data_IF_283806874248
#
_entry.id   IF_283806874248
#
_cell.length_a   1.000
_cell.length_b   1.000
_cell.length_c   1.000
_cell.angle_alpha   90.00
_cell.angle_beta   90.00
_cell.angle_gamma   90.00
#
_symmetry.space_group_name_H-M   'P 1'
#
loop_
_entity.id
_entity.type
_entity.pdbx_description
1 polymer ?
#
# COMPACT_ATOMS: atom_id res chain seq x y z
N UNK A 1 -1.61 39.58 -59.04
CA UNK A 1 -2.77 39.21 -57.98
C UNK A 1 -2.06 37.94 -57.34
N UNK A 2 -1.60 38.17 -55.92
CA UNK A 2 -0.87 36.89 -55.47
C UNK A 2 -1.67 36.33 -54.35
N UNK A 3 -2.07 35.41 -54.39
CA UNK A 3 -3.22 35.07 -53.57
C UNK A 3 -2.05 34.24 -52.45
N UNK A 4 -2.16 34.90 -51.52
CA UNK A 4 -1.20 34.19 -50.13
C UNK A 4 -1.74 33.41 -49.47
N UNK A 5 -1.67 31.66 -49.48
CA UNK A 5 -2.75 31.05 -48.96
C UNK A 5 -2.04 31.04 -47.60
N UNK A 6 -3.01 31.11 -46.36
CA UNK A 6 -2.33 31.24 -45.02
C UNK A 6 -2.45 29.81 -44.73
N UNK A 7 -0.75 29.22 -44.53
CA UNK A 7 -0.56 27.90 -43.62
C UNK A 7 -0.61 28.10 -42.22
N UNK A 8 -1.52 27.76 -41.94
CA UNK A 8 -1.94 27.30 -40.14
C UNK A 8 -0.93 26.10 -39.64
N UNK A 9 0.23 26.54 -38.61
CA UNK A 9 0.93 25.79 -38.17
C UNK A 9 -0.01 24.99 -37.32
N UNK A 10 -0.14 23.78 -37.50
CA UNK A 10 -1.07 22.82 -36.35
C UNK A 10 0.30 22.84 -34.88
N UNK A 11 0.07 23.53 -34.08
CA UNK A 11 1.05 23.45 -33.08
C UNK A 11 0.44 22.44 -32.73
N UNK A 12 0.94 21.00 -32.47
CA UNK A 12 0.79 19.78 -31.48
C UNK A 12 1.32 20.17 -30.25
N UNK A 13 -0.12 20.60 -29.31
CA UNK A 13 0.48 20.45 -27.71
C UNK A 13 0.69 18.84 -27.04
N UNK A 14 2.19 18.87 -26.92
CA UNK A 14 2.78 17.83 -26.38
C UNK A 14 2.15 17.53 -24.76
N UNK A 15 0.82 17.08 -24.64
CA UNK A 15 0.59 17.10 -23.46
C UNK A 15 1.63 15.99 -22.70
N UNK A 16 1.88 16.47 -21.40
CA UNK A 16 3.36 16.04 -20.65
C UNK A 16 2.19 15.53 -19.37
N UNK A 17 2.53 14.22 -19.10
CA UNK A 17 2.03 13.60 -18.15
C UNK A 17 2.15 13.87 -17.21
N UNK A 18 2.52 14.49 -16.32
CA UNK A 18 2.91 14.71 -15.06
C UNK A 18 2.43 13.49 -14.05
N UNK A 19 3.79 12.50 -14.27
CA UNK A 19 3.31 11.62 -13.04
C UNK A 19 4.07 12.38 -11.80
N UNK A 20 3.32 12.66 -10.55
CA UNK A 20 3.48 13.01 -9.51
C UNK A 20 3.87 11.61 -8.54
N UNK A 21 4.91 12.46 -7.97
CA UNK A 21 6.01 11.10 -7.57
C UNK A 21 5.61 10.52 -5.97
N UNK A 22 5.39 9.59 -5.25
CA UNK A 22 4.66 9.18 -4.85
C UNK A 22 5.72 9.69 -3.27
N UNK A 23 5.00 9.78 -1.82
CA UNK A 23 6.50 11.03 -1.08
C UNK A 23 5.60 10.18 0.74
N UNK A 24 6.86 9.94 0.95
CA UNK A 24 6.72 8.70 2.44
C UNK A 24 5.62 9.32 3.28
N UNK A 25 5.60 10.92 3.28
CA UNK A 25 5.10 12.09 4.65
C UNK A 25 3.87 12.19 3.48
N UNK A 26 3.03 11.81 2.33
CA UNK A 26 1.84 11.74 1.68
C UNK A 26 0.67 12.32 2.79
N UNK A 27 0.40 11.54 4.34
CA UNK A 27 -0.50 11.48 4.93
C UNK A 27 -0.07 12.31 6.19
N UNK A 28 0.86 12.82 6.40
CA UNK A 28 1.39 13.45 7.99
C UNK A 28 0.62 14.70 8.27
N UNK A 29 -0.09 15.18 7.27
CA UNK A 29 -0.92 16.61 7.84
C UNK A 29 -2.29 16.51 7.59
N UNK A 30 -2.65 14.99 6.99
CA UNK A 30 -4.28 14.74 6.95
C UNK A 30 -4.49 13.86 7.30
N UNK A 31 -3.56 12.28 7.67
CA UNK A 31 -3.92 11.70 8.69
C UNK A 31 -3.10 11.25 9.49
N UNK A 32 -2.33 11.90 10.63
CA UNK A 32 -0.82 11.63 11.02
C UNK A 32 -0.94 10.06 11.76
N UNK A 33 -1.91 9.44 12.02
CA UNK A 33 -2.28 8.25 12.35
C UNK A 33 -2.00 7.02 11.44
N UNK A 34 -1.47 7.06 10.45
CA UNK A 34 -2.18 6.07 9.15
C UNK A 34 -1.37 5.16 9.57
N UNK A 35 -0.09 5.07 9.68
CA UNK A 35 0.95 3.88 9.94
C UNK A 35 0.47 2.91 11.35
N UNK A 36 0.08 3.81 12.06
CA UNK A 36 -0.26 2.95 13.58
C UNK A 36 -1.52 2.46 13.46
N UNK A 37 -2.35 2.58 12.43
CA UNK A 37 -3.97 2.21 12.41
C UNK A 37 -3.62 1.17 12.17
N UNK A 38 -2.82 1.52 10.24
CA UNK A 38 -3.05 0.13 9.63
C UNK A 38 -1.75 -0.95 10.73
N UNK A 39 -0.50 -0.65 10.72
CA UNK A 39 -0.03 -1.62 11.85
C UNK A 39 -0.21 -2.14 12.84
N UNK A 40 -1.87 -1.76 13.57
CA UNK A 40 -2.39 -2.19 14.70
C UNK A 40 -3.52 -3.27 14.31
N UNK A 41 -4.15 -2.67 12.82
CA UNK A 41 -5.00 -3.67 12.11
C UNK A 41 -4.15 -5.53 12.06
N UNK A 42 -3.23 -4.78 11.02
CA UNK A 42 -2.08 -6.10 10.57
C UNK A 42 -1.54 -6.77 12.16
N UNK A 43 -1.06 -6.65 12.78
CA UNK A 43 -1.07 -6.51 14.11
C UNK A 43 -2.09 -7.79 14.74
N UNK A 44 -3.10 -7.28 15.06
CA UNK A 44 -3.93 -7.97 15.94
C UNK A 44 -4.78 -8.69 15.24
N UNK A 45 -4.72 -9.08 13.33
CA UNK A 45 -4.92 -9.57 12.46
C UNK A 45 -4.11 -11.20 12.32
N UNK A 46 -2.71 -11.03 12.52
CA UNK A 46 -1.62 -11.88 12.77
C UNK A 46 -1.53 -12.84 14.26
N UNK A 47 -2.03 -11.95 15.02
CA UNK A 47 -2.29 -12.73 16.60
C UNK A 47 -3.18 -13.83 16.13
N UNK A 48 -4.36 -13.66 15.85
CA UNK A 48 -5.41 -14.95 15.20
C UNK A 48 -4.98 -15.81 14.07
N UNK A 49 -4.06 -15.37 13.35
CA UNK A 49 -4.37 -16.08 12.03
C UNK A 49 -2.77 -15.85 11.41
N UNK A 50 -1.50 -16.67 11.83
CA UNK A 50 0.01 -16.34 11.09
C UNK A 50 0.44 -16.52 10.10
N UNK A 51 -0.91 -16.60 8.80
CA UNK A 51 -0.38 -16.49 7.59
C UNK A 51 -1.18 -15.36 7.01
N UNK A 52 -1.54 -14.55 7.54
CA UNK A 52 -2.21 -13.15 7.09
C UNK A 52 -1.10 -12.72 6.24
N UNK A 53 0.12 -12.39 7.03
CA UNK A 53 1.49 -11.71 6.68
C UNK A 53 1.80 -12.15 5.18
N UNK A 54 1.71 -13.00 4.83
CA UNK A 54 2.32 -13.67 3.51
C UNK A 54 0.80 -13.48 2.80
N UNK A 55 -0.42 -13.51 3.16
CA UNK A 55 -1.20 -13.29 2.66
C UNK A 55 -1.32 -11.88 1.52
N UNK A 56 -1.18 -10.89 2.69
CA UNK A 56 -1.20 -9.65 2.46
C UNK A 56 -0.21 -9.37 1.72
N UNK A 57 1.16 -9.95 1.91
CA UNK A 57 2.10 -9.37 0.97
C UNK A 57 1.43 -10.18 -0.39
N UNK A 58 1.13 -11.14 -0.80
CA UNK A 58 0.51 -11.86 -2.01
C UNK A 58 0.03 -10.66 -2.43
N UNK A 59 -1.15 -10.58 -1.93
CA UNK A 59 -2.64 -9.46 -2.02
C UNK A 59 -2.09 -8.35 -2.71
N UNK A 60 -0.90 -7.35 -2.23
CA UNK A 60 -0.43 -6.37 -2.31
C UNK A 60 0.44 -6.97 -4.00
N UNK A 61 0.77 -7.88 -4.32
CA UNK A 61 1.67 -8.09 -5.55
C UNK A 61 0.50 -8.32 -6.57
N UNK A 62 -0.50 -9.18 -6.33
CA UNK A 62 -1.68 -9.26 -6.79
C UNK A 62 -2.02 -8.28 -7.85
N UNK A 63 -2.44 -7.31 -6.83
CA UNK A 63 -2.90 -5.57 -7.02
C UNK A 63 -2.21 -5.30 -8.27
N UNK A 64 -0.30 -5.01 -7.59
CA UNK A 64 0.09 -4.33 -8.26
C UNK A 64 0.98 -4.73 -10.19
N UNK A 65 0.46 -5.94 -10.07
CA UNK A 65 0.43 -6.46 -11.21
C UNK A 65 0.06 -7.18 -12.31
N UNK A 66 -1.68 -6.68 -12.09
CA UNK A 66 -2.53 -6.47 -12.88
C UNK A 66 -2.68 -4.87 -12.95
N UNK A 67 -2.44 -4.05 -14.02
CA UNK A 67 -2.95 -2.69 -14.54
C UNK A 67 -2.40 -1.81 -13.47
N UNK A 68 -1.74 -2.22 -12.18
CA UNK A 68 -1.13 -1.44 -11.57
C UNK A 68 -1.50 -1.43 -9.62
N UNK A 69 -0.80 -0.71 -8.71
CA UNK A 69 -1.62 -0.47 -7.96
C UNK A 69 -2.55 0.25 -7.49
N UNK A 70 -4.02 -0.36 -7.70
CA UNK A 70 -4.98 1.37 -7.51
C UNK A 70 -6.17 0.44 -6.66
N UNK A 71 -5.77 -0.71 -6.11
CA UNK A 71 -6.58 -1.56 -4.84
C UNK A 71 -8.33 -1.85 -6.08
N UNK A 72 -8.01 -2.51 -7.13
CA UNK A 72 -9.14 -3.06 -7.79
C UNK A 72 -8.94 -4.73 -7.58
N UNK A 73 -8.19 -5.27 -6.61
CA UNK A 73 -8.03 -6.60 -5.97
C UNK A 73 -9.39 -6.49 -4.90
N UNK A 74 -9.74 -5.48 -4.49
CA UNK A 74 -10.52 -5.55 -3.27
C UNK A 74 -12.10 -5.24 -3.39
N UNK A 75 -11.92 -4.70 -4.96
CA UNK A 75 -13.28 -4.94 -5.39
C UNK A 75 -14.35 -6.09 -5.31
N UNK A 76 -15.60 -6.32 -5.15
CA UNK A 76 -16.32 -7.74 -5.39
C UNK A 76 -17.23 -7.19 -6.87
N UNK A 77 -17.37 -8.55 -7.46
CA UNK A 77 -18.44 -8.75 -8.41
C UNK A 77 -19.51 -8.57 -8.22
N UNK A 78 -20.09 -7.88 -8.90
CA UNK A 78 -21.55 -7.22 -9.32
C UNK A 78 -22.23 -8.12 -10.16
N UNK A 79 -23.68 -7.94 -10.14
CA UNK A 79 -24.26 -9.06 -11.84
C UNK A 79 -24.08 -8.65 -12.82
N UNK A 80 -23.56 -7.39 -12.91
CA UNK A 80 -23.05 -6.43 -14.31
C UNK A 80 -21.76 -6.92 -14.30
N UNK A 81 -20.92 -7.07 -13.72
CA UNK A 81 -19.62 -7.06 -13.59
C UNK A 81 -18.63 -7.89 -12.74
N UNK A 82 -17.49 -8.53 -13.72
CA UNK A 82 -16.70 -9.52 -12.83
C UNK A 82 -15.41 -9.01 -12.71
N UNK A 83 -15.38 -8.74 -11.12
CA UNK A 83 -14.06 -8.21 -10.45
C UNK A 83 -12.66 -9.39 -10.49
N UNK A 84 -11.63 -8.51 -10.55
CA UNK A 84 -10.12 -9.04 -10.46
C UNK A 84 -10.12 -10.10 -9.34
N UNK A 85 -10.89 -9.96 -8.01
CA UNK A 85 -11.03 -10.40 -6.96
C UNK A 85 -11.65 -11.98 -7.18
N UNK A 86 -12.28 -12.12 -8.28
CA UNK A 86 -12.85 -13.43 -8.45
C UNK A 86 -12.17 -14.42 -9.66
N UNK A 87 -10.94 -13.77 -10.32
CA UNK A 87 -10.25 -14.11 -11.23
C UNK A 87 -9.20 -15.86 -10.80
N UNK A 88 -8.77 -16.11 -11.90
CA UNK A 88 -8.57 -17.42 -11.51
C UNK A 88 -7.14 -17.37 -10.44
N UNK A 89 -6.24 -16.74 -10.85
CA UNK A 89 -5.00 -16.74 -9.88
C UNK A 89 -5.32 -15.90 -8.65
N UNK A 90 -6.48 -15.45 -8.67
CA UNK A 90 -6.92 -14.34 -7.21
C UNK A 90 -8.10 -15.49 -6.18
N UNK A 91 -8.38 -16.26 -6.35
CA UNK A 91 -9.07 -17.34 -5.79
C UNK A 91 -8.48 -17.67 -4.48
N UNK A 92 -7.54 -17.89 -4.56
CA UNK A 92 -6.15 -18.30 -3.04
C UNK A 92 -6.18 -17.11 -2.28
N UNK A 93 -6.57 -15.91 -2.69
CA UNK A 93 -6.25 -15.07 -1.74
C UNK A 93 -7.00 -14.57 -0.75
N UNK A 94 -6.62 -14.14 0.42
CA UNK A 94 -7.47 -14.35 2.04
C UNK A 94 -6.91 -13.22 2.43
N UNK A 95 -7.51 -12.79 3.99
CA UNK A 95 -7.28 -11.87 5.16
C UNK A 95 -7.89 -10.34 4.11
N UNK A 96 -8.64 -10.41 3.20
CA UNK A 96 -9.56 -9.04 2.83
C UNK A 96 -10.21 -8.61 3.93
N UNK A 97 -10.06 -8.97 4.73
CA UNK A 97 -10.89 -8.19 6.67
C UNK A 97 -10.08 -7.19 6.63
N UNK A 98 -8.72 -7.81 6.97
CA UNK A 98 -7.80 -6.93 7.91
C UNK A 98 -7.97 -5.52 7.02
N UNK A 99 -7.51 -5.10 5.51
CA UNK A 99 -8.75 -4.05 5.07
C UNK A 99 -8.92 -3.62 5.32
N UNK A 100 -10.46 -4.13 5.30
CA UNK A 100 -11.50 -3.60 5.31
C UNK A 100 -11.34 -2.63 7.03
N UNK A 101 -11.12 -3.61 7.91
CA UNK A 101 -10.64 -3.27 9.51
C UNK A 101 -10.10 -1.53 9.05
N UNK A 102 -8.82 -2.10 9.02
CA UNK A 102 -7.90 -0.73 8.64
C UNK A 102 -8.86 0.42 8.12
N UNK A 103 -9.75 0.36 7.09
CA UNK A 103 -10.32 1.22 6.20
C UNK A 103 -11.34 2.17 7.48
N UNK A 104 -12.02 0.61 8.07
CA UNK A 104 -13.37 1.45 8.52
C UNK A 104 -12.66 2.17 10.28
N UNK A 105 -11.18 2.01 10.81
CA UNK A 105 -10.52 2.32 11.44
C UNK A 105 -10.50 3.73 10.92
N UNK A 106 -9.30 3.82 9.90
CA UNK A 106 -9.03 5.29 9.48
C UNK A 106 -10.60 6.02 8.77
N UNK A 107 -11.53 5.71 8.37
CA UNK A 107 -12.42 6.75 7.69
C UNK A 107 -13.49 7.44 9.26
N UNK A 108 -13.13 6.43 10.65
CA UNK A 108 -13.71 7.18 11.76
C UNK A 108 -12.81 8.19 12.20
N UNK A 109 -11.08 8.47 11.77
CA UNK A 109 -10.22 9.41 11.93
C UNK A 109 -10.35 10.17 11.19
N UNK A 110 -10.36 10.45 9.99
CA UNK A 110 -9.74 10.51 8.35
C UNK A 110 -10.78 10.26 7.31
N UNK A 111 -12.13 11.00 7.22
CA UNK A 111 -12.78 10.73 6.47
C UNK A 111 -12.47 10.86 4.99
N UNK A 112 -12.84 9.95 3.82
CA UNK A 112 -12.39 9.94 2.55
C UNK A 112 -10.68 10.16 2.06
N UNK A 113 -10.13 10.35 3.09
CA UNK A 113 -8.75 11.08 2.64
C UNK A 113 -7.55 9.38 2.13
N UNK A 114 -7.50 8.23 3.17
CA UNK A 114 -6.70 7.31 2.83
C UNK A 114 -7.01 6.02 1.85
N UNK A 115 -6.15 6.00 0.65
CA UNK A 115 -6.69 5.13 -0.42
C UNK A 115 -6.82 3.45 0.15
N UNK A 116 -7.27 3.06 -0.32
CA UNK A 116 -7.01 1.49 0.35
C UNK A 116 -6.18 0.77 -0.67
N UNK A 117 -5.84 1.44 -1.73
CA UNK A 117 -4.34 0.98 -2.63
C UNK A 117 -3.33 1.34 -1.63
N UNK A 118 -3.16 2.54 -0.83
CA UNK A 118 -2.33 3.08 0.00
C UNK A 118 -2.61 1.80 1.52
N UNK A 119 -3.74 1.75 1.96
CA UNK A 119 -3.85 0.69 2.87
C UNK A 119 -2.86 -0.87 2.69
N UNK A 120 -3.33 -1.28 1.37
CA UNK A 120 -2.59 -2.72 1.16
C UNK A 120 -1.48 -2.30 1.06
N UNK A 121 -0.43 -0.88 0.37
CA UNK A 121 0.97 -1.16 0.48
C UNK A 121 1.12 -1.21 1.94
N UNK A 122 0.82 -0.04 2.76
CA UNK A 122 0.80 -0.16 4.58
C UNK A 122 1.14 -1.56 4.77
N UNK A 123 0.06 -1.92 4.90
CA UNK A 123 -0.32 -3.49 5.53
C UNK A 123 0.94 -4.61 4.90
N UNK A 124 1.25 -4.35 3.65
CA UNK A 124 1.90 -5.37 3.43
C UNK A 124 3.84 -5.23 3.57
N UNK A 125 3.96 -3.73 3.98
CA UNK A 125 5.23 -3.22 4.61
C UNK A 125 5.07 -3.61 6.11
N UNK A 126 4.34 -3.85 6.90
CA UNK A 126 4.22 -3.66 8.03
C UNK A 126 3.76 -5.39 8.57
N UNK A 127 3.39 -6.40 7.74
CA UNK A 127 2.91 -7.34 7.45
C UNK A 127 4.88 -7.99 7.77
N UNK A 128 6.08 -7.21 6.38
CA UNK A 128 7.51 -8.09 6.32
C UNK A 128 8.14 -7.60 8.22
N UNK A 129 7.97 -6.23 8.20
CA UNK A 129 8.22 -5.97 9.40
C UNK A 129 7.83 -6.31 10.74
N UNK A 130 6.69 -7.08 10.70
CA UNK A 130 6.44 -7.72 12.04
C UNK A 130 7.17 -8.92 11.68
N UNK A 131 7.18 -9.77 10.96
CA UNK A 131 7.23 -11.04 11.01
C UNK A 131 9.53 -10.84 10.76
N UNK A 132 10.20 -9.97 9.89
CA UNK A 132 11.10 -9.73 10.58
C UNK A 132 11.33 -9.60 12.34
N UNK A 133 10.54 -9.30 13.18
CA UNK A 133 10.34 -9.30 14.51
C UNK A 133 10.49 -10.46 15.12
N UNK A 134 9.63 -11.20 14.35
CA UNK A 134 9.04 -12.36 15.07
C UNK A 134 10.05 -13.78 15.12
N UNK A 135 10.96 -13.94 14.28
CA UNK A 135 12.52 -14.35 14.51
C UNK A 135 12.63 -15.48 15.22
N UNK A 136 11.38 -16.65 14.57
CA UNK A 136 11.83 -18.06 15.01
C UNK A 136 11.63 -19.04 13.64
N UNK A 137 13.18 -18.46 13.28
CA UNK A 137 13.41 -19.33 12.29
C UNK A 137 13.02 -21.19 12.32
N UNK A 138 11.91 -21.66 11.45
CA UNK A 138 12.21 -23.16 11.51
C UNK A 138 13.18 -23.62 11.32
N UNK A 139 13.91 -24.60 12.13
CA UNK A 139 14.55 -25.95 11.69
C UNK A 139 14.27 -26.39 10.32
N UNK A 140 15.29 -26.41 9.16
CA UNK A 140 16.25 -27.19 8.78
C UNK A 140 17.31 -26.50 7.51
N UNK A 141 18.14 -26.17 8.29
CA UNK A 141 19.61 -26.19 7.55
C UNK A 141 19.81 -25.92 6.49
N UNK A 142 19.84 -24.07 6.55
CA UNK A 142 20.75 -23.31 5.89
C UNK A 142 20.60 -22.19 5.29
N UNK A 143 20.85 -21.19 6.15
CA UNK A 143 21.15 -19.92 5.64
C UNK A 143 21.46 -19.20 6.72
N UNK A 144 22.81 -18.47 7.04
CA UNK A 144 23.16 -17.93 8.22
C UNK A 144 23.65 -16.48 7.84
N UNK A 145 22.35 -16.29 8.11
CA UNK A 145 22.04 -14.61 8.23
C UNK A 145 20.98 -14.47 8.10
N UNK A 146 19.70 -14.83 8.83
CA UNK A 146 18.62 -13.91 9.49
C UNK A 146 19.07 -13.21 10.58
N UNK A 147 20.48 -12.46 10.47
CA UNK A 147 20.09 -10.95 11.20
C UNK A 147 20.37 -9.76 10.72
N UNK A 148 18.81 -9.51 10.40
CA UNK A 148 18.89 -7.88 10.13
C UNK A 148 18.74 -7.51 11.13
N UNK A 149 20.14 -6.39 11.43
CA UNK A 149 20.45 -5.41 12.44
C UNK A 149 18.73 -4.48 12.04
N UNK A 150 17.81 -4.64 12.76
CA UNK A 150 16.70 -3.42 12.99
C UNK A 150 17.20 -2.65 13.95
N UNK A 151 18.21 -1.81 13.68
CA UNK A 151 18.13 -0.21 14.44
C UNK A 151 16.86 0.44 14.38
N UNK A 152 16.16 0.66 15.61
CA UNK A 152 14.79 1.22 15.76
C UNK A 152 15.22 2.69 15.05
N UNK A 153 14.70 2.66 13.48
CA UNK A 153 13.79 3.89 13.45
C UNK A 153 12.81 4.62 13.95
N UNK A 154 12.48 4.50 15.23
CA UNK A 154 11.39 4.93 16.00
C UNK A 154 11.87 5.49 17.32
N UNK A 155 13.18 6.00 17.32
CA UNK A 155 13.62 6.78 18.18
C UNK A 155 13.84 8.41 18.31
N UNK A 156 14.18 8.87 16.91
CA UNK A 156 14.77 10.05 17.12
C UNK A 156 14.15 10.94 16.11
N UNK A 157 13.13 11.46 16.20
CA UNK A 157 12.52 12.50 15.59
C UNK A 157 11.43 13.21 16.21
N UNK A 158 11.98 13.58 17.53
CA UNK A 158 11.03 14.71 18.63
C UNK A 158 12.25 15.12 19.86
N UNK A 159 13.22 15.47 19.07
CA UNK A 159 14.08 15.99 20.53
C UNK A 159 15.08 17.33 19.37
N UNK A 160 14.33 17.76 18.28
CA UNK A 160 14.78 19.18 17.65
C UNK A 160 14.25 20.27 17.21
N UNK A 161 13.26 20.68 18.56
CA UNK A 161 12.23 21.81 18.16
C UNK A 161 12.03 22.55 19.98
N UNK A 162 13.30 22.36 20.91
CA UNK A 162 13.16 22.96 21.91
C UNK A 162 14.64 23.24 22.86
N UNK A 163 14.87 23.78 22.18
CA UNK A 163 16.31 24.28 23.19
C UNK A 163 16.66 25.43 22.39
N UNK A 164 16.40 27.64 22.90
CA UNK A 164 17.08 28.65 22.75
C UNK A 164 18.40 28.64 22.32
#
# INVERSE_FOLDING_TARGET
>A
MVKFAAIIPSVLTLVVSVTTALSIDYYDETCPNVDEVVGKAVKSAMSNDVTVPAALLRMHFHDCFIKGCDGSILLNSTKTNKAEKDGPPNISLHAFYVIDRAKEALESLCPGVVSCADILALAARDSVALEGRHGTCPREEKMEECQWPMTPLLSHSRSLTSRS
#
